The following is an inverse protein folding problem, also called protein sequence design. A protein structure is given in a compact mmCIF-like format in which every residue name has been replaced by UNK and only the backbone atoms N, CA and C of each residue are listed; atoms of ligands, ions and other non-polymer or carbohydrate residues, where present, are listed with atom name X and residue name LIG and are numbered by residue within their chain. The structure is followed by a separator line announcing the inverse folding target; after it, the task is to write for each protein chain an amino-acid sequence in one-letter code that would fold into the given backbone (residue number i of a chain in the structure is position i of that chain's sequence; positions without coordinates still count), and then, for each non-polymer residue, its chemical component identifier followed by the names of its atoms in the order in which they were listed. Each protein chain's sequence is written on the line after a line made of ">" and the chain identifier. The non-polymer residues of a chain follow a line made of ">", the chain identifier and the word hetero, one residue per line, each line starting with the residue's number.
data_IF_827321221364
#
_entry.id   IF_827321221364
#
_cell.length_a   1.000
_cell.length_b   1.000
_cell.length_c   1.000
_cell.angle_alpha   90.00
_cell.angle_beta   90.00
_cell.angle_gamma   90.00
#
_symmetry.space_group_name_H-M   'P 1'
#
loop_
_entity.id
_entity.type
_entity.pdbx_description
1 polymer ?
#
# COMPACT_ATOMS: atom_id res chain seq x y z
N UNK A 1 85.53 40.23 31.86
CA UNK A 1 85.11 41.24 30.85
C UNK A 1 83.73 40.16 29.97
N UNK A 2 82.70 41.03 29.60
CA UNK A 2 81.10 40.84 29.93
C UNK A 2 80.72 40.25 28.26
N UNK A 3 79.72 40.25 27.87
CA UNK A 3 79.03 39.15 26.50
C UNK A 3 78.83 37.14 26.80
N UNK A 4 77.94 37.19 26.74
CA UNK A 4 76.81 37.62 26.35
C UNK A 4 76.03 36.23 24.92
N UNK A 5 75.15 35.47 25.19
CA UNK A 5 74.35 35.07 24.23
C UNK A 5 73.26 34.15 24.67
N UNK A 6 72.13 34.60 24.31
CA UNK A 6 70.96 33.88 24.77
C UNK A 6 70.43 33.59 23.39
N UNK A 7 69.13 32.51 23.60
CA UNK A 7 68.64 31.31 23.00
C UNK A 7 68.00 30.85 21.07
N UNK A 8 67.90 29.26 21.32
CA UNK A 8 67.53 29.20 20.34
C UNK A 8 66.61 27.44 20.27
N UNK A 9 65.70 27.63 21.58
CA UNK A 9 64.55 26.58 21.47
C UNK A 9 63.46 26.84 21.06
N UNK A 10 63.23 28.12 20.99
CA UNK A 10 61.73 28.53 20.58
C UNK A 10 61.13 28.59 19.22
N UNK A 11 61.55 27.45 18.04
CA UNK A 11 60.86 27.21 16.72
C UNK A 11 60.32 25.93 16.61
N UNK A 12 61.20 24.43 17.31
CA UNK A 12 60.12 23.21 16.86
C UNK A 12 59.24 22.94 17.79
N UNK A 13 59.04 23.95 18.81
CA UNK A 13 57.57 23.50 19.74
C UNK A 13 56.16 24.39 18.78
N UNK A 14 56.36 25.26 18.01
CA UNK A 14 55.25 26.26 17.76
C UNK A 14 55.06 25.36 16.26
N UNK A 15 56.22 24.64 15.75
CA UNK A 15 55.72 24.15 14.64
C UNK A 15 54.42 22.36 14.43
N UNK A 16 54.73 22.00 15.73
CA UNK A 16 54.00 20.65 16.51
C UNK A 16 52.94 20.98 16.95
N UNK A 17 52.91 22.01 17.59
CA UNK A 17 51.13 22.65 17.88
C UNK A 17 50.49 22.95 17.34
N UNK A 18 50.97 23.90 16.05
CA UNK A 18 50.66 24.42 14.85
C UNK A 18 50.06 22.76 14.02
N UNK A 19 50.79 22.17 14.04
CA UNK A 19 50.03 20.59 12.69
C UNK A 19 48.99 20.20 14.04
N UNK A 20 49.28 20.07 14.88
CA UNK A 20 47.94 19.18 15.99
C UNK A 20 47.07 20.26 16.09
N UNK A 21 47.03 21.59 16.13
CA UNK A 21 45.89 22.37 16.12
C UNK A 21 45.29 22.19 14.39
N UNK A 22 45.95 21.81 13.47
CA UNK A 22 45.37 21.79 12.08
C UNK A 22 44.93 20.58 11.90
N UNK A 23 45.21 19.82 12.45
CA UNK A 23 45.03 17.93 12.40
C UNK A 23 43.49 18.25 13.42
N UNK A 24 43.85 18.83 14.62
CA UNK A 24 42.51 18.46 15.48
C UNK A 24 41.28 19.61 14.53
N UNK A 25 41.48 20.81 14.03
CA UNK A 25 40.64 21.44 12.70
C UNK A 25 39.82 20.51 12.27
N UNK A 26 41.12 19.73 10.99
CA UNK A 26 40.43 18.87 10.13
C UNK A 26 39.75 17.58 10.23
N UNK A 27 39.68 17.44 11.55
CA UNK A 27 38.87 16.26 12.16
C UNK A 27 37.20 16.95 12.79
N UNK A 28 37.61 18.13 13.52
CA UNK A 28 36.52 18.69 13.50
C UNK A 28 35.78 19.27 12.12
N UNK A 29 36.19 19.50 11.13
CA UNK A 29 35.43 19.59 9.79
C UNK A 29 34.96 18.43 9.36
N UNK A 30 35.54 17.21 9.43
CA UNK A 30 35.34 16.03 9.31
C UNK A 30 34.53 15.35 10.14
N UNK A 31 33.68 15.67 11.12
CA UNK A 31 32.87 15.33 11.94
C UNK A 31 31.73 16.43 11.57
N UNK A 32 31.64 17.75 11.79
CA UNK A 32 31.35 18.79 11.14
C UNK A 32 30.41 18.45 10.07
N UNK A 33 31.38 17.55 9.06
CA UNK A 33 30.29 17.50 7.44
C UNK A 33 29.97 16.15 8.19
N UNK A 34 30.18 15.05 8.25
CA UNK A 34 29.07 13.92 9.13
C UNK A 34 28.10 14.01 9.47
N UNK A 35 28.02 15.12 10.74
CA UNK A 35 26.76 15.59 11.41
C UNK A 35 26.00 16.38 10.44
N UNK A 36 26.07 16.93 9.34
CA UNK A 36 25.21 17.63 8.00
C UNK A 36 25.38 16.51 7.01
N UNK A 37 26.22 15.52 7.12
CA UNK A 37 25.80 14.16 5.88
C UNK A 37 24.70 13.25 6.57
N UNK A 38 24.37 13.90 8.00
CA UNK A 38 23.41 13.00 8.78
C UNK A 38 21.82 13.81 8.40
N UNK A 39 21.92 15.03 7.24
CA UNK A 39 20.96 15.87 7.25
C UNK A 39 19.78 14.56 6.92
N UNK A 40 18.80 14.59 7.69
CA UNK A 40 17.12 13.87 7.40
C UNK A 40 17.48 14.14 5.89
N UNK A 41 17.65 12.34 5.11
CA UNK A 41 17.09 12.46 4.10
C UNK A 41 16.03 12.64 3.52
N UNK A 42 15.73 13.70 2.73
CA UNK A 42 15.10 14.81 2.66
C UNK A 42 13.83 14.27 2.27
N UNK A 43 12.96 14.55 3.43
CA UNK A 43 11.46 14.20 2.96
C UNK A 43 10.71 14.66 1.77
N UNK A 44 10.01 14.25 0.82
CA UNK A 44 9.37 14.60 -0.68
C UNK A 44 8.18 15.14 -0.09
N UNK A 45 7.79 16.42 -1.14
CA UNK A 45 6.24 17.05 -0.73
C UNK A 45 5.37 16.13 -1.52
N UNK A 46 4.02 16.18 -1.24
CA UNK A 46 2.67 15.96 -1.83
C UNK A 46 3.08 16.33 -3.61
N UNK A 47 3.14 15.77 -4.22
CA UNK A 47 3.57 16.49 -5.64
C UNK A 47 1.94 16.03 -6.27
N UNK A 48 0.75 15.83 -6.15
CA UNK A 48 -0.67 16.05 -6.49
C UNK A 48 -1.47 16.10 -4.79
N UNK A 49 -2.03 17.24 -5.34
CA UNK A 49 -3.57 17.36 -4.52
C UNK A 49 -4.66 18.32 -5.39
N UNK A 50 -5.52 17.15 -5.24
CA UNK A 50 -6.83 17.27 -5.83
C UNK A 50 -8.24 16.95 -5.00
N UNK A 51 -9.17 17.53 -5.52
CA UNK A 51 -10.50 17.72 -4.82
C UNK A 51 -11.35 16.48 -5.60
N UNK A 52 -12.27 15.38 -5.12
CA UNK A 52 -13.10 14.59 -6.02
C UNK A 52 -13.71 15.47 -6.32
N UNK A 53 -13.85 14.58 -8.23
CA UNK A 53 -14.51 15.03 -9.32
C UNK A 53 -15.90 15.02 -8.88
N UNK A 54 -16.06 13.97 -8.37
CA UNK A 54 -17.26 13.88 -7.54
C UNK A 54 -17.60 13.55 -6.43
N UNK A 55 -18.81 14.15 -5.46
CA UNK A 55 -19.10 13.52 -4.62
C UNK A 55 -21.13 12.62 -5.04
N UNK A 56 -21.22 11.90 -4.76
CA UNK A 56 -22.58 11.72 -4.90
C UNK A 56 -23.62 11.06 -4.07
N UNK A 57 -24.29 11.16 -2.98
CA UNK A 57 -25.75 10.14 -2.96
C UNK A 57 -26.07 8.78 -3.09
N UNK A 58 -26.32 7.84 -3.49
CA UNK A 58 -26.62 7.12 -3.47
C UNK A 58 -27.70 6.26 -2.14
N UNK A 59 -28.73 5.83 -2.75
CA UNK A 59 -29.91 5.20 -1.66
C UNK A 59 -29.25 3.99 -1.74
N UNK A 60 -30.29 3.82 0.21
CA UNK A 60 -29.67 2.44 0.57
C UNK A 60 -30.37 1.16 -0.70
N UNK A 61 -29.39 -0.10 -0.53
CA UNK A 61 -29.90 -1.04 -1.27
C UNK A 61 -31.71 -1.64 -1.01
N UNK A 62 -32.01 -1.24 0.09
CA UNK A 62 -33.18 -1.51 0.22
C UNK A 62 -34.15 -0.78 -0.36
N UNK A 63 -34.25 0.58 -0.38
CA UNK A 63 -34.56 1.76 -1.25
C UNK A 63 -34.41 1.14 -2.46
N UNK A 64 -33.61 1.19 -3.11
CA UNK A 64 -33.80 0.93 -4.73
C UNK A 64 -33.92 -0.82 -5.12
N UNK A 65 -33.97 -1.54 -3.93
CA UNK A 65 -35.11 -2.58 -4.69
C UNK A 65 -36.08 -2.19 -4.20
N UNK A 66 -36.92 -1.42 -3.60
CA UNK A 66 -38.21 -1.37 -3.43
C UNK A 66 -38.87 0.22 -4.63
N UNK A 67 -37.67 0.42 -4.90
CA UNK A 67 -37.79 1.74 -6.19
C UNK A 67 -37.37 1.08 -7.62
N UNK A 68 -37.24 -0.39 -7.41
CA UNK A 68 -36.99 -0.65 -8.46
C UNK A 68 -35.50 -0.27 -9.45
N UNK A 69 -34.66 0.37 -8.94
CA UNK A 69 -33.52 1.27 -9.64
C UNK A 69 -31.89 -0.01 -8.99
N UNK A 70 -32.24 -0.95 -8.31
CA UNK A 70 -31.35 -1.97 -8.01
C UNK A 70 -31.19 -2.86 -9.42
N UNK A 71 -29.40 -3.04 -9.42
CA UNK A 71 -29.10 -3.68 -10.27
C UNK A 71 -28.54 -5.01 -10.25
N UNK A 72 -29.15 -5.86 -10.70
CA UNK A 72 -28.44 -7.58 -10.18
C UNK A 72 -27.68 -7.76 -10.92
N UNK A 73 -27.14 -8.60 -10.23
CA UNK A 73 -25.05 -9.14 -10.75
C UNK A 73 -25.90 -10.07 -12.40
N UNK A 74 -25.08 -9.94 -12.80
CA UNK A 74 -24.89 -10.65 -13.98
C UNK A 74 -23.67 -11.75 -13.96
N UNK A 75 -24.29 -12.98 -14.51
CA UNK A 75 -23.73 -14.06 -14.46
C UNK A 75 -22.71 -14.29 -15.76
N UNK A 76 -21.32 -13.52 -15.87
CA UNK A 76 -20.51 -13.49 -17.22
C UNK A 76 -19.22 -14.01 -17.02
N UNK A 77 -19.18 -15.09 -17.79
CA UNK A 77 -17.55 -15.39 -18.20
C UNK A 77 -16.93 -14.50 -19.10
N UNK A 78 -16.27 -13.61 -18.27
CA UNK A 78 -15.51 -12.90 -19.04
C UNK A 78 -14.01 -12.22 -18.76
N UNK A 79 -12.94 -11.48 -19.54
CA UNK A 79 -11.93 -11.10 -18.33
C UNK A 79 -12.43 -9.69 -18.29
N UNK A 80 -12.23 -9.25 -17.25
CA UNK A 80 -12.29 -7.98 -16.81
C UNK A 80 -11.15 -6.92 -16.94
N UNK A 81 -10.15 -7.50 -16.58
CA UNK A 81 -8.76 -6.78 -16.74
C UNK A 81 -7.85 -7.87 -16.82
N UNK A 82 -7.67 -7.41 -18.56
CA UNK A 82 -6.78 -8.30 -19.05
C UNK A 82 -5.17 -7.59 -18.86
N UNK A 83 -4.39 -8.88 -18.84
CA UNK A 83 -2.92 -8.55 -17.72
C UNK A 83 -2.09 -7.48 -19.35
N UNK A 84 -1.99 -6.26 -19.10
CA UNK A 84 -0.86 -5.46 -19.76
C UNK A 84 -0.06 -5.63 -19.09
N UNK A 85 0.70 -5.46 -18.69
CA UNK A 85 1.56 -5.54 -17.76
C UNK A 85 2.78 -6.69 -18.39
N UNK A 86 4.49 -6.82 -18.57
CA UNK A 86 4.97 -7.74 -18.73
C UNK A 86 5.64 -9.09 -17.53
N UNK A 87 6.19 -9.57 -18.03
CA UNK A 87 7.18 -10.40 -17.06
C UNK A 87 7.93 -9.60 -15.90
N UNK A 88 8.31 -9.84 -14.77
CA UNK A 88 9.43 -9.34 -14.00
C UNK A 88 10.68 -10.05 -14.30
N UNK A 89 11.51 -8.60 -14.14
CA UNK A 89 13.01 -8.49 -15.09
C UNK A 89 13.54 -8.98 -13.59
N UNK A 90 14.66 -10.00 -13.67
CA UNK A 90 16.02 -10.19 -13.03
C UNK A 90 17.29 -10.14 -13.69
N UNK A 91 18.26 -10.42 -13.34
CA UNK A 91 19.79 -10.09 -13.72
C UNK A 91 20.31 -11.56 -13.88
N UNK A 92 20.69 -12.42 -14.52
CA UNK A 92 20.90 -13.29 -15.04
C UNK A 92 22.10 -13.41 -13.98
N UNK A 93 22.29 -14.73 -13.36
CA UNK A 93 23.40 -14.98 -11.86
C UNK A 93 23.49 -14.29 -10.69
N UNK A 94 22.43 -13.33 -10.62
CA UNK A 94 22.18 -12.60 -9.28
C UNK A 94 21.07 -13.26 -8.77
N UNK A 95 20.87 -13.25 -7.63
CA UNK A 95 19.59 -13.93 -6.97
C UNK A 95 20.46 -14.71 -5.57
N UNK A 96 19.95 -14.59 -4.12
CA UNK A 96 20.48 -15.29 -2.77
C UNK A 96 18.22 -15.70 -2.44
N UNK A 97 18.90 -16.51 -1.60
CA UNK A 97 19.52 -18.00 -1.66
C UNK A 97 20.14 -18.87 -2.71
N UNK A 98 20.67 -19.93 -2.83
CA UNK A 98 21.24 -20.34 -3.76
C UNK A 98 21.09 -21.95 -3.41
N UNK A 99 19.64 -21.83 -3.47
CA UNK A 99 19.05 -23.42 -3.44
C UNK A 99 17.77 -23.63 -2.40
N UNK A 100 18.15 -24.45 -1.55
CA UNK A 100 16.90 -23.92 -0.42
C UNK A 100 16.75 -22.53 0.58
N UNK A 101 14.94 -22.40 1.02
CA UNK A 101 15.02 -21.36 1.60
C UNK A 101 15.55 -21.36 3.24
N UNK A 102 16.80 -20.74 3.51
CA UNK A 102 17.24 -20.67 4.93
C UNK A 102 16.64 -20.62 6.14
N UNK A 103 15.30 -20.56 5.71
CA UNK A 103 14.41 -20.32 6.54
C UNK A 103 13.38 -21.28 7.02
N UNK A 104 13.19 -22.50 6.06
CA UNK A 104 12.14 -22.87 5.58
C UNK A 104 12.25 -24.58 6.80
N UNK A 105 13.11 -24.85 7.00
CA UNK A 105 13.34 -25.62 8.61
C UNK A 105 12.87 -25.50 9.36
N UNK A 106 13.42 -23.73 9.98
CA UNK A 106 12.80 -23.23 11.09
C UNK A 106 10.99 -22.98 10.92
N UNK A 107 10.86 -22.76 9.74
CA UNK A 107 9.20 -22.13 9.49
C UNK A 107 8.46 -23.54 9.66
N UNK A 108 8.84 -24.95 9.53
CA UNK A 108 8.74 -26.32 9.63
C UNK A 108 8.30 -26.94 11.13
N UNK A 109 9.53 -26.30 12.02
CA UNK A 109 9.68 -26.37 13.15
C UNK A 109 8.79 -25.68 14.15
N UNK A 110 8.39 -24.39 13.62
CA UNK A 110 7.67 -23.06 14.46
C UNK A 110 6.36 -23.64 15.26
N UNK A 111 5.91 -24.06 16.55
CA UNK A 111 5.14 -24.30 17.47
C UNK A 111 3.97 -23.35 16.81
N UNK A 112 3.00 -24.17 16.19
CA UNK A 112 1.59 -23.42 15.97
C UNK A 112 1.07 -23.24 17.04
N UNK A 113 0.54 -21.79 17.21
CA UNK A 113 -0.08 -21.59 18.69
C UNK A 113 -1.94 -21.95 18.20
N UNK A 114 -2.22 -21.84 19.43
CA UNK A 114 -3.72 -22.33 19.17
C UNK A 114 -4.49 -21.62 18.27
N UNK A 115 -4.71 -22.56 17.22
CA UNK A 115 -5.88 -21.74 16.21
C UNK A 115 -7.42 -21.12 16.96
N UNK A 116 -8.03 -20.60 16.89
CA UNK A 116 -9.87 -20.38 16.99
C UNK A 116 -10.43 -21.50 15.83
N UNK A 117 -11.47 -22.41 16.39
CA UNK A 117 -12.17 -22.95 15.61
C UNK A 117 -12.70 -22.04 14.47
N UNK A 118 -12.91 -22.50 13.12
CA UNK A 118 -13.88 -21.98 12.34
C UNK A 118 -15.53 -22.18 12.72
N UNK A 119 -16.22 -20.94 13.01
CA UNK A 119 -17.27 -20.68 13.60
C UNK A 119 -18.70 -21.16 12.64
N UNK A 120 -17.86 -20.83 11.39
CA UNK A 120 -18.71 -20.68 10.08
C UNK A 120 -17.80 -21.15 8.71
N UNK A 121 -18.35 -21.59 7.78
CA UNK A 121 -17.85 -21.62 6.49
C UNK A 121 -19.32 -21.75 5.19
N UNK A 122 -19.44 -20.88 4.20
CA UNK A 122 -20.30 -21.20 3.26
C UNK A 122 -19.59 -20.20 1.79
N UNK A 123 -20.34 -20.50 0.83
CA UNK A 123 -19.42 -20.15 -0.44
C UNK A 123 -20.38 -18.89 -0.60
N UNK A 124 -19.57 -17.70 -0.76
CA UNK A 124 -20.02 -16.61 -0.34
C UNK A 124 -20.05 -15.62 -1.95
N UNK A 125 -19.54 -16.24 -2.79
CA UNK A 125 -19.35 -15.66 -4.59
C UNK A 125 -18.77 -16.81 -5.11
N UNK A 126 -19.67 -16.99 -6.61
CA UNK A 126 -18.83 -17.74 -7.91
C UNK A 126 -19.07 -17.23 -8.78
N UNK A 127 -17.73 -17.41 -9.88
CA UNK A 127 -18.06 -16.19 -10.50
C UNK A 127 -16.94 -16.83 -11.88
N UNK A 128 -17.84 -16.58 -13.00
CA UNK A 128 -16.89 -17.35 -14.42
C UNK A 128 -15.34 -16.42 -14.86
N UNK A 129 -15.83 -14.96 -13.80
CA UNK A 129 -14.65 -13.76 -14.72
C UNK A 129 -13.35 -14.04 -14.00
N UNK A 130 -12.04 -13.61 -15.00
CA UNK A 130 -10.77 -13.74 -15.02
C UNK A 130 -10.08 -12.01 -15.16
N UNK A 131 -9.65 -11.77 -13.86
CA UNK A 131 -9.66 -12.52 -12.82
C UNK A 131 -10.58 -12.00 -11.88
N UNK A 132 -10.93 -13.05 -10.71
CA UNK A 132 -12.36 -12.72 -10.32
C UNK A 132 -12.48 -11.93 -8.99
N UNK A 133 -10.64 -11.55 -8.97
CA UNK A 133 -11.12 -10.76 -7.15
C UNK A 133 -11.34 -10.89 -6.26
N UNK A 134 -11.91 -12.10 -5.37
CA UNK A 134 -13.16 -12.06 -4.20
C UNK A 134 -12.00 -11.26 -3.59
N UNK A 135 -13.37 -10.30 -2.46
CA UNK A 135 -12.67 -9.42 -1.22
C UNK A 135 -14.24 -9.50 -0.43
N UNK A 136 -14.07 -9.24 0.92
CA UNK A 136 -14.82 -9.22 1.39
C UNK A 136 -14.11 -8.47 2.93
N UNK A 137 -15.55 -8.11 4.23
CA UNK A 137 -15.04 -7.75 5.27
C UNK A 137 -16.36 -7.53 6.13
N UNK A 138 -16.10 -8.16 7.53
CA UNK A 138 -17.05 -8.04 8.03
C UNK A 138 -17.56 -6.76 9.13
N UNK A 139 -18.25 -6.59 9.44
CA UNK A 139 -19.04 -5.63 9.85
C UNK A 139 -19.57 -6.13 11.87
N UNK A 140 -20.33 -5.60 12.51
CA UNK A 140 -20.90 -5.71 13.59
C UNK A 140 -22.23 -6.93 12.83
N UNK A 141 -23.08 -6.60 12.57
CA UNK A 141 -24.05 -7.59 12.04
C UNK A 141 -24.17 -8.38 10.81
N UNK A 142 -22.94 -7.81 9.92
CA UNK A 142 -22.67 -8.03 8.03
C UNK A 142 -21.68 -8.48 8.26
N UNK A 143 -21.90 -9.51 7.14
CA UNK A 143 -20.51 -9.59 6.08
C UNK A 143 -21.11 -8.98 4.63
N UNK A 144 -19.88 -8.28 3.97
CA UNK A 144 -20.04 -7.85 2.67
C UNK A 144 -19.12 -8.22 2.13
N UNK A 145 -18.98 -8.80 0.80
CA UNK A 145 -18.23 -9.48 -0.11
C UNK A 145 -18.80 -8.49 -1.58
N UNK A 146 -17.34 -8.77 -1.99
CA UNK A 146 -17.87 -8.40 -3.59
C UNK A 146 -16.50 -9.35 -4.28
N UNK A 147 -16.73 -9.24 -5.86
CA UNK A 147 -15.88 -9.89 -6.80
C UNK A 147 -16.03 -9.10 -8.20
N UNK A 148 -15.47 -9.62 -9.17
CA UNK A 148 -15.15 -8.75 -10.76
C UNK A 148 -17.00 -9.23 -10.85
N UNK A 149 -17.88 -8.78 -11.12
CA UNK A 149 -18.04 -7.03 -10.77
C UNK A 149 -19.40 -7.07 -10.03
N UNK A 150 -19.65 -7.59 -9.54
CA UNK A 150 -20.65 -7.82 -8.09
C UNK A 150 -20.33 -8.06 -6.76
N UNK A 151 -21.03 -7.50 -5.71
CA UNK A 151 -21.51 -8.01 -4.53
C UNK A 151 -22.68 -8.28 -3.88
N UNK A 152 -22.31 -8.90 -2.74
CA UNK A 152 -23.65 -9.18 -1.81
C UNK A 152 -23.32 -9.49 -0.46
N UNK A 153 -24.59 -8.80 0.26
CA UNK A 153 -24.54 -8.97 1.50
C UNK A 153 -25.12 -9.92 2.24
N UNK A 154 -24.79 -10.29 3.37
CA UNK A 154 -24.47 -11.19 4.36
C UNK A 154 -25.37 -11.36 5.51
N UNK A 155 -25.98 -11.97 6.21
CA UNK A 155 -25.57 -11.89 7.47
C UNK A 155 -24.51 -12.61 8.38
N UNK A 156 -24.47 -12.97 9.94
CA UNK A 156 -23.38 -13.30 10.36
C UNK A 156 -23.95 -14.98 10.25
N UNK A 157 -24.85 -15.49 10.06
CA UNK A 157 -25.17 -16.44 9.83
C UNK A 157 -24.94 -17.16 8.20
N UNK A 158 -24.14 -16.45 7.69
CA UNK A 158 -23.90 -16.73 6.09
C UNK A 158 -25.37 -17.03 5.38
N UNK A 159 -26.73 -16.60 5.51
CA UNK A 159 -28.19 -16.23 4.74
C UNK A 159 -27.38 -14.90 4.17
N UNK A 160 -27.73 -14.74 2.82
CA UNK A 160 -28.11 -13.53 1.96
C UNK A 160 -29.09 -13.09 2.52
N UNK A 161 -28.96 -11.29 2.58
CA UNK A 161 -29.67 -10.63 3.15
C UNK A 161 -30.55 -9.83 1.51
N UNK A 162 -29.50 -9.84 0.88
CA UNK A 162 -29.78 -9.23 -0.68
C UNK A 162 -29.83 -10.54 -2.21
N UNK A 163 -30.09 -10.50 -2.85
CA UNK A 163 -29.47 -10.84 -4.30
C UNK A 163 -28.26 -10.15 -4.98
N UNK A 164 -27.85 -11.08 -5.34
CA UNK A 164 -26.09 -10.65 -5.70
C UNK A 164 -26.65 -9.27 -6.32
N UNK A 165 -25.58 -8.16 -6.53
CA UNK A 165 -25.53 -6.67 -7.01
C UNK A 165 -24.57 -6.38 -7.94
N UNK A 166 -24.75 -5.68 -9.15
CA UNK A 166 -23.85 -5.34 -9.89
C UNK A 166 -22.92 -4.31 -8.82
N UNK A 167 -21.96 -3.75 -9.43
CA UNK A 167 -21.29 -2.62 -8.51
C UNK A 167 -22.05 -1.76 -9.24
N UNK A 168 -22.36 -1.64 -10.39
CA UNK A 168 -23.22 0.11 -11.02
C UNK A 168 -24.21 -0.15 -10.03
N UNK A 169 -24.73 -0.72 -8.80
CA UNK A 169 -26.07 -0.69 -7.68
C UNK A 169 -25.52 0.67 -7.08
N UNK A 170 -24.21 0.67 -6.41
CA UNK A 170 -23.28 1.98 -5.68
C UNK A 170 -22.72 2.79 -6.80
N UNK A 171 -22.21 2.31 -7.79
CA UNK A 171 -21.33 3.29 -8.74
C UNK A 171 -22.08 3.73 -10.11
N UNK A 172 -21.37 4.54 -10.38
CA UNK A 172 -22.01 4.83 -11.77
C UNK A 172 -21.49 4.10 -12.77
N UNK A 173 -20.23 3.20 -12.52
CA UNK A 173 -19.40 1.98 -13.46
C UNK A 173 -19.63 1.04 -13.22
N UNK A 174 -18.47 0.10 -13.60
CA UNK A 174 -18.87 -1.53 -13.24
C UNK A 174 -17.82 -2.08 -13.77
N UNK A 175 -16.21 -1.19 -13.20
CA UNK A 175 -14.82 -1.45 -14.27
C UNK A 175 -14.19 -2.60 -13.56
N UNK A 176 -14.74 -2.50 -12.13
CA UNK A 176 -14.33 -3.81 -11.17
C UNK A 176 -13.12 -3.56 -10.46
N UNK A 177 -12.04 -4.89 -10.23
CA UNK A 177 -11.32 -4.82 -9.23
C UNK A 177 -11.79 -4.33 -7.80
N UNK A 178 -12.83 -4.59 -7.21
CA UNK A 178 -13.63 -4.14 -5.89
C UNK A 178 -12.57 -4.72 -4.59
N UNK A 179 -12.45 -3.11 -3.74
CA UNK A 179 -11.64 -3.60 -2.34
C UNK A 179 -12.70 -3.43 -1.56
N UNK A 180 -12.96 -4.60 -1.04
CA UNK A 180 -13.72 -4.07 0.72
C UNK A 180 -12.86 -4.20 1.84
N UNK A 181 -13.41 -3.45 2.32
CA UNK A 181 -13.20 -2.77 4.05
C UNK A 181 -14.25 -2.60 5.19
N UNK A 182 -13.94 -3.14 5.96
CA UNK A 182 -14.69 -2.31 7.00
C UNK A 182 -13.50 -1.56 8.02
N UNK A 183 -14.48 0.48 8.07
CA UNK A 183 -13.63 0.65 8.95
C UNK A 183 -14.18 0.86 10.46
N UNK A 184 -13.93 0.11 11.16
CA UNK A 184 -14.29 -0.49 12.83
C UNK A 184 -14.89 0.93 13.64
N UNK A 185 -13.35 1.48 12.96
CA UNK A 185 -13.18 3.12 13.78
C UNK A 185 -14.28 4.02 13.96
N UNK A 186 -15.09 4.66 12.43
CA UNK A 186 -15.99 4.82 12.15
C UNK A 186 -17.61 4.18 12.09
N UNK A 187 -17.44 2.78 12.11
CA UNK A 187 -18.58 1.73 11.76
C UNK A 187 -18.99 1.78 10.36
N UNK A 188 -18.32 2.16 9.63
CA UNK A 188 -18.62 2.02 7.97
C UNK A 188 -17.93 1.62 7.32
N UNK A 189 -18.95 0.38 6.03
CA UNK A 189 -18.23 0.18 5.07
C UNK A 189 -17.81 0.36 4.00
N UNK A 190 -16.48 0.00 3.10
CA UNK A 190 -15.49 0.57 2.52
C UNK A 190 -16.03 -0.41 1.23
N UNK A 191 -16.30 0.49 -0.14
CA UNK A 191 -15.89 -0.72 -1.41
C UNK A 191 -15.62 0.37 -2.23
N UNK A 192 -14.84 -0.45 -3.09
CA UNK A 192 -14.01 0.73 -4.24
C UNK A 192 -14.56 -0.80 -5.44
N UNK A 193 -14.25 0.88 -6.78
CA UNK A 193 -14.25 0.15 -7.86
C UNK A 193 -13.39 1.08 -8.71
N UNK A 194 -12.87 0.30 -9.91
CA UNK A 194 -11.82 1.12 -11.16
C UNK A 194 -12.72 2.80 -11.32
N UNK A 195 -12.34 3.81 -12.30
CA UNK A 195 -12.83 4.12 -12.96
C UNK A 195 -11.88 4.87 -14.18
N UNK A 196 -11.82 4.88 -15.16
CA UNK A 196 -10.93 5.04 -16.33
C UNK A 196 -9.61 4.73 -15.63
N UNK A 197 -8.94 6.13 -15.53
CA UNK A 197 -7.63 6.29 -14.92
C UNK A 197 -7.83 6.87 -13.38
N UNK A 198 -8.24 6.77 -12.51
CA UNK A 198 -8.82 6.51 -11.09
C UNK A 198 -9.93 5.43 -10.40
N UNK A 199 -10.00 5.99 -9.04
CA UNK A 199 -10.86 5.48 -8.17
C UNK A 199 -12.07 5.88 -8.35
N UNK A 200 -12.77 4.94 -7.86
CA UNK A 200 -14.35 5.06 -7.63
C UNK A 200 -14.35 4.64 -6.07
N UNK A 201 -14.79 5.04 -5.28
CA UNK A 201 -14.76 4.98 -3.87
C UNK A 201 -16.19 5.11 -3.38
N UNK A 202 -17.21 4.26 -2.67
CA UNK A 202 -18.27 4.18 -1.75
C UNK A 202 -18.14 4.04 -0.37
N UNK A 203 -18.52 4.99 0.56
CA UNK A 203 -18.42 4.82 1.71
C UNK A 203 -19.84 4.71 3.00
N UNK A 204 -19.99 3.40 3.47
CA UNK A 204 -21.81 3.63 3.63
C UNK A 204 -21.96 4.95 4.93
N UNK A 205 -23.31 5.32 4.50
CA UNK A 205 -23.68 5.86 5.82
C UNK A 205 -23.79 5.75 7.17
N UNK A 206 -23.68 4.35 7.40
CA UNK A 206 -23.54 3.33 9.10
C UNK A 206 -23.52 2.32 8.45
N UNK A 207 -23.50 1.40 9.87
CA UNK A 207 -23.12 0.41 9.67
C UNK A 207 -23.79 -1.34 8.88
N UNK A 208 -25.03 -0.77 8.58
CA UNK A 208 -25.75 -1.45 7.83
C UNK A 208 -26.42 -1.20 6.21
N UNK A 209 -25.17 -2.33 5.85
CA UNK A 209 -24.95 -2.05 3.94
C UNK A 209 -26.19 -2.08 3.11
N UNK A 210 -27.57 -2.54 4.27
CA UNK A 210 -28.30 -2.83 3.36
C UNK A 210 -29.04 -1.86 3.61
N UNK A 211 -29.46 -1.26 5.01
CA UNK A 211 -30.64 -0.08 4.45
C UNK A 211 -30.03 1.15 4.82
N UNK A 212 -28.97 1.68 5.21
CA UNK A 212 -27.73 3.31 4.91
C UNK A 212 -27.67 3.13 3.66
N UNK A 213 -27.40 4.69 3.14
CA UNK A 213 -26.83 4.79 2.19
C UNK A 213 -25.55 4.74 1.85
N UNK A 214 -24.84 5.35 0.42
CA UNK A 214 -23.90 5.55 0.00
C UNK A 214 -23.55 6.94 -0.11
N UNK A 215 -22.06 7.15 0.28
CA UNK A 215 -21.47 8.38 -0.20
C UNK A 215 -20.38 7.67 -0.81
N UNK A 216 -20.48 8.19 -2.38
CA UNK A 216 -19.50 7.63 -3.33
C UNK A 216 -19.08 8.91 -4.41
N UNK A 217 -17.38 8.51 -3.90
CA UNK A 217 -16.34 9.71 -4.37
C UNK A 217 -15.96 9.09 -5.32
N UNK A 218 -15.27 9.96 -6.59
CA UNK A 218 -14.33 9.76 -7.44
C UNK A 218 -13.01 10.21 -7.55
N UNK A 219 -12.26 9.84 -7.90
CA UNK A 219 -11.40 10.35 -7.76
C UNK A 219 -10.03 9.82 -8.79
N UNK A 220 -9.55 11.00 -9.68
CA UNK A 220 -8.81 10.63 -11.08
C UNK A 220 -6.81 10.74 -10.24
N UNK A 221 -6.88 10.22 -11.73
CA UNK A 221 -5.29 9.71 -11.71
C UNK A 221 -4.76 10.14 -13.31
N UNK A 222 -3.15 9.84 -13.43
CA UNK A 222 -3.17 10.60 -14.59
C UNK A 222 -2.98 9.13 -15.36
N UNK A 223 -2.94 7.90 -14.97
CA UNK A 223 -2.43 6.52 -15.43
C UNK A 223 -3.49 5.72 -14.65
N UNK A 224 -3.60 4.50 -15.68
CA UNK A 224 -4.50 3.89 -14.60
C UNK A 224 -3.78 2.59 -13.67
N UNK A 225 -4.66 2.76 -12.16
CA UNK A 225 -4.07 2.44 -11.06
C UNK A 225 -4.18 1.09 -10.51
N UNK A 226 -4.12 0.32 -11.68
CA UNK A 226 -4.10 -1.25 -11.28
C UNK A 226 -3.49 -2.01 -10.07
N UNK A 227 -4.70 -3.02 -9.39
CA UNK A 227 -4.30 -3.87 -8.59
C UNK A 227 -4.01 -2.99 -7.12
N UNK A 228 -5.09 -2.06 -6.97
CA UNK A 228 -5.24 -0.60 -5.77
C UNK A 228 -5.33 -1.76 -4.41
N UNK A 229 -4.48 -1.20 -2.95
CA UNK A 229 -4.46 -1.48 -1.94
C UNK A 229 -5.02 -0.22 -1.41
N UNK A 230 -5.75 -1.35 -0.06
CA UNK A 230 -6.24 0.39 0.56
C UNK A 230 -6.61 -0.56 2.29
N UNK A 231 -6.11 1.33 3.06
CA UNK A 231 -5.84 0.86 4.22
C UNK A 231 -6.63 2.10 5.33
N UNK A 232 -6.69 1.78 6.26
CA UNK A 232 -7.77 2.73 7.24
C UNK A 232 -6.07 3.23 8.15
N UNK A 233 -5.94 4.19 7.98
CA UNK A 233 -4.86 5.38 9.00
C UNK A 233 -5.79 6.02 9.68
N UNK A 234 -5.41 6.66 10.85
CA UNK A 234 -5.58 7.80 12.15
C UNK A 234 -6.43 8.77 11.16
N UNK A 235 -5.45 9.28 10.19
CA UNK A 235 -6.00 10.62 9.27
C UNK A 235 -6.52 10.62 7.96
N UNK A 236 -6.07 9.29 7.46
CA UNK A 236 -6.67 8.86 5.81
C UNK A 236 -7.18 7.65 5.81
N UNK A 237 -7.83 7.22 4.82
CA UNK A 237 -7.69 6.37 4.11
C UNK A 237 -6.66 6.76 2.79
N UNK A 238 -5.89 5.35 3.11
CA UNK A 238 -4.56 5.35 2.10
C UNK A 238 -4.88 4.07 1.02
N UNK A 239 -3.95 4.61 -0.27
CA UNK A 239 -4.10 3.82 -1.24
C UNK A 239 -2.81 3.69 -2.15
N UNK A 240 -2.64 2.34 -2.44
CA UNK A 240 -1.37 2.20 -3.24
C UNK A 240 -1.82 1.37 -4.17
N UNK A 241 -1.12 1.54 -5.74
CA UNK A 241 -1.12 1.08 -6.50
C UNK A 241 -0.02 0.62 -7.18
N UNK A 242 -0.51 -0.72 -8.23
CA UNK A 242 0.60 -1.07 -9.63
C UNK A 242 0.28 0.06 -10.39
N UNK A 243 1.19 1.48 -10.59
CA UNK A 243 0.74 3.07 -11.69
C UNK A 243 2.32 2.92 -11.51
N UNK A 244 2.35 3.50 -13.05
CA UNK A 244 3.44 4.19 -13.45
C UNK A 244 4.58 3.16 -13.32
N UNK A 245 4.73 1.95 -13.55
CA UNK A 245 5.45 0.59 -13.11
C UNK A 245 6.93 1.57 -13.34
N UNK A 246 7.45 2.29 -14.57
CA UNK A 246 8.68 3.04 -15.33
C UNK A 246 9.37 3.53 -14.47
N UNK A 247 8.23 4.30 -13.38
CA UNK A 247 8.86 6.09 -13.02
C UNK A 247 8.23 5.65 -11.93
N UNK A 248 8.13 4.66 -10.56
CA UNK A 248 7.22 4.77 -9.37
C UNK A 248 8.04 5.63 -7.86
N UNK A 249 9.12 5.88 -8.62
CA UNK A 249 10.62 6.95 -7.62
C UNK A 249 9.89 8.23 -7.78
N UNK A 250 9.48 8.85 -9.23
CA UNK A 250 9.01 10.02 -9.41
C UNK A 250 7.19 10.52 -10.21
N UNK A 251 6.27 9.66 -9.44
CA UNK A 251 5.18 9.70 -10.34
C UNK A 251 4.06 8.99 -9.07
N UNK A 252 3.02 9.49 -9.06
CA UNK A 252 2.32 9.46 -7.73
C UNK A 252 1.44 7.75 -7.65
N UNK A 253 1.89 7.25 -6.63
CA UNK A 253 1.70 5.87 -6.95
C UNK A 253 1.32 5.26 -5.40
N UNK A 254 1.42 6.57 -3.73
CA UNK A 254 0.56 6.36 -2.99
C UNK A 254 -0.47 7.30 -2.83
N UNK A 255 -1.11 7.39 -2.20
CA UNK A 255 -2.48 8.19 -2.45
C UNK A 255 -2.72 8.38 -0.89
N UNK A 256 -3.13 9.99 -0.18
CA UNK A 256 -4.00 9.25 0.93
C UNK A 256 -5.48 10.09 0.58
N UNK A 257 -6.62 10.01 0.82
CA UNK A 257 -8.03 10.31 1.00
C UNK A 257 -8.06 11.35 2.02
N UNK A 258 -8.95 12.00 2.21
CA UNK A 258 -9.78 13.38 3.25
C UNK A 258 -10.74 11.92 3.78
N UNK A 259 -10.37 11.24 4.88
CA UNK A 259 -11.34 10.32 5.19
C UNK A 259 -12.41 11.09 6.23
N UNK A 260 -12.33 12.16 7.03
CA UNK A 260 -13.14 12.67 7.99
C UNK A 260 -14.01 13.31 6.57
N UNK A 261 -13.72 14.00 5.92
CA UNK A 261 -14.83 14.52 4.65
C UNK A 261 -15.87 13.53 4.05
N UNK A 262 -15.08 12.12 3.63
CA UNK A 262 -15.51 11.35 2.86
C UNK A 262 -16.76 10.73 3.89
N UNK A 263 -16.43 10.46 5.23
CA UNK A 263 -17.51 9.58 5.96
C UNK A 263 -18.83 11.05 6.20
N UNK A 264 -18.60 12.40 6.06
CA UNK A 264 -19.65 12.83 6.22
C UNK A 264 -20.42 13.46 4.88
N UNK A 265 -19.97 12.75 3.30
CA UNK A 265 -20.80 13.08 2.61
C UNK A 265 -20.05 14.36 1.98
N UNK A 266 -19.23 15.12 2.57
CA UNK A 266 -18.57 16.55 2.11
C UNK A 266 -17.77 16.13 0.86
N UNK A 267 -18.36 16.95 -0.10
CA UNK A 267 -17.63 16.84 -1.98
C UNK A 267 -16.44 17.67 -1.94
N UNK A 268 -15.88 18.07 -0.85
CA UNK A 268 -14.45 18.84 -1.03
C UNK A 268 -13.79 17.68 -0.42
N UNK A 269 -14.10 16.65 0.07
CA UNK A 269 -13.18 15.55 0.10
C UNK A 269 -11.68 15.56 -0.70
N UNK A 270 -10.55 15.68 -0.13
CA UNK A 270 -9.10 15.96 -1.17
C UNK A 270 -8.67 14.81 -1.26
N UNK A 271 -7.68 14.65 -2.19
CA UNK A 271 -6.43 13.47 -2.60
C UNK A 271 -5.30 14.13 -2.91
N UNK A 272 -4.80 13.61 -1.84
CA UNK A 272 -2.88 13.82 -1.58
C UNK A 272 -2.40 12.73 -2.86
N UNK A 273 -1.11 12.68 -3.01
CA UNK A 273 -0.24 11.72 -3.87
C UNK A 273 1.19 12.13 -3.77
N UNK A 274 2.09 10.89 -3.61
CA UNK A 274 3.04 10.71 -3.65
C UNK A 274 4.10 9.66 -4.44
N UNK A 275 5.13 9.92 -4.96
CA UNK A 275 5.98 8.86 -5.61
C UNK A 275 6.38 8.19 -3.87
N UNK A 276 6.86 7.00 -4.29
CA UNK A 276 8.39 6.32 -3.42
C UNK A 276 9.13 6.59 -4.04
N UNK A 277 9.97 7.52 -3.19
CA UNK A 277 11.56 7.62 -3.64
C UNK A 277 12.42 6.96 -3.46
N UNK A 278 13.40 6.64 -4.11
CA UNK A 278 14.72 5.53 -3.86
C UNK A 278 13.88 3.93 -4.40
N UNK A 279 12.67 3.45 -4.69
CA UNK A 279 11.99 2.57 -4.99
C UNK A 279 12.88 1.85 -6.19
N UNK A 280 12.71 0.83 -6.00
CA UNK A 280 13.60 -0.27 -7.57
C UNK A 280 12.85 -1.21 -7.16
N UNK A 281 11.72 -1.73 -8.41
CA UNK A 281 10.99 -2.55 -9.02
C UNK A 281 11.51 -3.57 -9.93
N UNK A 282 10.85 -4.43 -10.30
CA UNK A 282 11.08 -5.64 -11.53
C UNK A 282 10.24 -5.84 -12.40
N UNK A 283 9.33 -4.32 -12.52
CA UNK A 283 8.13 -4.62 -13.53
C UNK A 283 6.47 -4.52 -12.70
N UNK A 284 5.91 -5.58 -12.69
CA UNK A 284 4.63 -5.30 -11.96
C UNK A 284 5.09 -5.40 -10.34
N UNK A 285 4.31 -4.48 -9.79
CA UNK A 285 4.91 -4.18 -8.28
C UNK A 285 3.47 -3.78 -7.31
N UNK A 286 3.77 -4.19 -6.33
CA UNK A 286 2.59 -3.50 -5.38
C UNK A 286 3.18 -3.05 -4.22
N UNK A 287 3.42 -1.63 -3.43
CA UNK A 287 3.06 -1.58 -2.03
C UNK A 287 1.88 -1.40 -1.56
N UNK A 288 2.40 -1.47 -0.24
CA UNK A 288 1.19 -1.94 0.76
C UNK A 288 0.94 -0.62 1.90
N UNK A 289 0.28 -0.06 2.58
CA UNK A 289 -0.18 0.87 3.27
C UNK A 289 -0.78 -0.55 4.77
N UNK A 290 0.15 0.05 5.66
CA UNK A 290 -0.77 -0.64 6.74
C UNK A 290 -1.90 -0.06 7.01
N UNK A 291 -2.63 -1.17 7.78
CA UNK A 291 -4.38 -1.07 7.76
C UNK A 291 -4.35 -1.61 9.22
N UNK A 292 -5.15 -0.50 10.17
CA UNK A 292 -5.02 -0.26 11.70
C UNK A 292 -6.73 -1.18 11.90
N UNK A 293 -5.77 -2.30 12.85
CA UNK A 293 -6.83 -3.61 13.47
C UNK A 293 -6.33 -3.75 15.01
N UNK A 294 -6.14 -2.72 15.40
CA UNK A 294 -6.13 -2.39 16.77
C UNK A 294 -7.70 -2.34 17.50
N UNK A 295 -7.61 -2.25 18.57
CA UNK A 295 -8.74 -1.54 19.37
C UNK A 295 -8.62 0.08 19.40
N UNK A 296 -7.63 0.85 19.07
CA UNK A 296 -7.35 2.09 19.13
C UNK A 296 -6.77 2.61 17.78
N UNK A 297 -6.91 3.74 17.17
CA UNK A 297 -6.24 4.21 15.88
C UNK A 297 -4.51 4.73 16.30
N UNK A 298 -3.80 4.54 15.60
CA UNK A 298 -2.17 5.05 15.90
C UNK A 298 -2.50 6.48 16.11
N UNK A 299 -1.42 7.44 16.63
CA UNK A 299 -1.60 8.45 16.04
C UNK A 299 -1.26 8.76 15.02
N UNK A 300 -1.95 10.51 14.63
CA UNK A 300 -2.03 11.07 13.37
C UNK A 300 -0.63 11.34 12.52
N UNK A 301 -0.38 10.96 10.87
CA UNK A 301 0.77 11.11 10.55
C UNK A 301 1.56 9.90 10.46
N UNK A 302 3.05 10.01 9.81
CA UNK A 302 3.63 8.67 10.01
C UNK A 302 3.26 7.13 9.59
N UNK A 303 2.14 7.46 8.55
CA UNK A 303 1.43 6.43 7.86
C UNK A 303 2.30 5.35 7.31
N UNK A 304 2.83 4.16 7.91
CA UNK A 304 3.54 3.36 6.74
C UNK A 304 3.13 2.77 5.59
N UNK A 305 4.06 2.69 4.60
CA UNK A 305 3.75 2.33 3.35
C UNK A 305 5.15 1.09 3.48
N UNK A 306 4.95 -0.32 3.10
CA UNK A 306 6.01 -0.68 2.81
C UNK A 306 5.99 -1.94 1.01
N UNK A 307 7.00 -1.89 0.78
CA UNK A 307 7.69 -2.84 -0.07
C UNK A 307 8.67 -3.45 -0.10
N UNK A 308 9.07 -5.20 -0.52
CA UNK A 308 9.89 -5.36 -0.71
C UNK A 308 11.36 -5.48 -2.05
N UNK A 309 12.24 -5.51 -1.60
CA UNK A 309 13.41 -5.57 -3.08
C UNK A 309 14.28 -6.57 -2.77
N UNK A 310 14.48 -7.38 -3.95
CA UNK A 310 15.32 -8.85 -4.41
C UNK A 310 16.05 -8.32 -4.91
N UNK A 311 17.55 -9.13 -4.39
CA UNK A 311 18.51 -8.81 -5.41
C UNK A 311 18.93 -9.24 -6.42
N UNK A 312 18.12 -10.11 -6.90
CA UNK A 312 18.08 -10.75 -7.78
C UNK A 312 18.11 -9.49 -9.10
N UNK A 313 17.05 -8.00 -8.99
CA UNK A 313 16.82 -7.13 -9.67
C UNK A 313 18.27 -6.41 -10.17
N UNK A 314 17.45 -5.55 -11.09
CA UNK A 314 18.91 -4.57 -11.61
C UNK A 314 19.40 -3.32 -10.52
N UNK A 315 19.89 -2.68 -9.64
CA UNK A 315 20.12 -2.02 -8.47
C UNK A 315 19.55 -2.25 -7.39
N UNK A 316 19.37 -3.55 -7.02
CA UNK A 316 19.45 -3.75 -5.49
C UNK A 316 20.88 -5.02 -5.35
N UNK A 317 21.75 -4.62 -4.15
CA UNK A 317 22.40 -5.49 -3.83
C UNK A 317 22.53 -6.49 -2.89
N UNK A 318 21.26 -6.53 -2.17
CA UNK A 318 20.93 -7.58 -0.56
C UNK A 318 19.18 -7.16 -0.74
N UNK A 319 18.54 -8.61 -0.73
CA UNK A 319 17.76 -8.59 -0.34
C UNK A 319 17.04 -7.78 1.16
N UNK A 320 15.78 -6.77 0.94
CA UNK A 320 15.28 -5.95 1.85
C UNK A 320 13.67 -5.68 2.19
N UNK A 321 13.81 -5.05 2.80
CA UNK A 321 12.30 -4.59 2.97
C UNK A 321 12.42 -3.00 2.99
N UNK A 322 11.60 -1.84 2.27
CA UNK A 322 11.79 -0.71 2.70
C UNK A 322 10.34 -0.11 2.99
N UNK A 323 10.70 0.47 4.04
CA UNK A 323 9.38 1.42 4.79
C UNK A 323 9.78 2.57 4.58
N UNK A 324 8.35 3.35 3.96
CA UNK A 324 8.66 4.85 3.71
C UNK A 324 7.20 5.32 5.00
N UNK A 325 7.16 6.92 5.29
CA UNK A 325 5.85 7.10 6.40
C UNK A 325 5.48 8.27 5.55
N UNK A 326 4.48 8.29 6.04
CA UNK A 326 3.53 9.34 5.13
C UNK A 326 2.81 10.22 6.21
N UNK A 327 3.34 11.79 6.03
CA UNK A 327 2.78 12.45 6.90
C UNK A 327 1.42 13.74 6.27
N UNK A 328 0.43 13.43 6.42
CA UNK A 328 -0.60 14.37 5.69
C UNK A 328 -1.43 15.72 6.69
N UNK A 329 -0.73 16.92 6.22
CA UNK A 329 -1.67 17.88 6.46
C UNK A 329 -2.63 18.62 5.60
N UNK A 330 -3.94 18.27 6.54
CA UNK A 330 -4.81 18.61 5.70
C UNK A 330 -5.67 20.32 5.57
N UNK A 331 -4.97 21.25 6.51
CA UNK A 331 -4.54 22.27 6.42
C UNK A 331 -4.51 22.68 5.28
N UNK A 332 -2.52 22.39 4.51
CA UNK A 332 -2.30 22.92 3.78
C UNK A 332 -1.86 21.36 3.04
N UNK A 333 -2.39 20.87 2.34
CA UNK A 333 -2.20 19.85 1.86
C UNK A 333 -0.88 19.64 1.09
N UNK A 334 -0.07 20.39 0.16
CA UNK A 334 0.64 20.73 -0.49
C UNK A 334 1.87 20.64 0.77
N UNK A 335 1.91 21.07 2.07
CA UNK A 335 3.34 21.32 3.24
C UNK A 335 2.80 18.93 3.66
N UNK A 336 1.86 18.20 2.95
CA UNK A 336 2.48 16.51 3.56
C UNK A 336 3.58 16.47 2.85
N UNK A 337 3.84 15.31 3.71
CA UNK A 337 5.21 14.46 3.48
C UNK A 337 5.56 13.43 3.14
N UNK A 338 6.22 12.32 2.60
CA UNK A 338 6.67 11.38 2.29
C UNK A 338 8.22 11.15 2.93
N UNK A 339 8.44 10.20 3.61
CA UNK A 339 10.35 10.35 4.36
C UNK A 339 10.79 9.70 2.99
N UNK A 340 11.90 9.72 3.24
CA UNK A 340 12.98 8.87 2.39
C UNK A 340 12.89 7.03 3.09
N UNK A 341 13.12 6.10 2.56
CA UNK A 341 12.92 4.76 2.84
C UNK A 341 13.99 4.59 3.72
N UNK A 342 13.17 3.73 5.28
CA UNK A 342 14.28 3.11 5.96
C UNK A 342 14.62 1.56 5.27
N UNK A 343 15.83 1.16 5.40
CA UNK A 343 16.23 0.07 5.01
C UNK A 343 15.48 -1.68 5.97
N UNK A 344 15.00 -2.03 5.96
CA UNK A 344 15.40 -2.91 6.56
C UNK A 344 16.01 -4.66 6.10
N UNK A 345 17.25 -4.50 6.67
CA UNK A 345 17.85 -6.12 6.16
C UNK A 345 17.26 -7.15 6.28
N UNK A 346 16.75 -8.06 5.49
CA UNK A 346 16.32 -9.66 5.83
C UNK A 346 17.59 -10.43 5.60
N UNK A 347 17.01 -12.41 5.81
CA UNK A 347 17.91 -12.87 5.23
C UNK A 347 17.54 -13.07 3.86
N UNK A 348 18.55 -13.49 3.31
CA UNK A 348 18.47 -13.77 1.42
C UNK A 348 16.83 -14.44 1.41
N UNK A 349 16.31 -13.90 0.42
CA UNK A 349 14.77 -14.87 0.11
C UNK A 349 14.95 -14.88 -1.40
N UNK A 350 14.20 -15.89 -2.54
CA UNK A 350 13.77 -15.57 -3.42
C UNK A 350 12.18 -15.29 -3.85
N UNK A 351 12.30 -14.03 -4.84
CA UNK A 351 11.12 -13.65 -4.93
C UNK A 351 10.77 -14.02 -6.34
N UNK A 352 11.79 -14.82 -7.46
CA UNK A 352 12.05 -15.09 -8.55
C UNK A 352 10.99 -16.41 -8.66
N UNK A 353 9.80 -16.84 -9.76
CA UNK A 353 9.24 -18.05 -9.91
C UNK A 353 9.19 -17.64 -11.71
N UNK A 354 9.74 -19.15 -12.26
CA UNK A 354 9.67 -18.93 -13.66
C UNK A 354 10.41 -18.24 -14.39
N UNK A 355 11.35 -17.40 -13.75
CA UNK A 355 12.15 -16.02 -14.55
C UNK A 355 11.67 -15.35 -14.79
N UNK A 356 10.40 -14.85 -13.72
CA UNK A 356 9.69 -13.89 -13.66
C UNK A 356 8.48 -13.89 -14.49
N UNK A 357 8.12 -15.15 -15.16
CA UNK A 357 6.46 -15.16 -15.69
C UNK A 357 4.91 -15.21 -15.01
N UNK A 358 4.54 -15.31 -15.25
CA UNK A 358 2.74 -15.40 -15.02
C UNK A 358 2.83 -16.97 -15.04
N UNK A 359 1.58 -17.12 -14.69
CA UNK A 359 1.33 -19.09 -15.03
C UNK A 359 2.67 -19.55 -13.98
N UNK A 360 2.73 -19.43 -12.51
CA UNK A 360 3.86 -20.14 -12.10
C UNK A 360 3.69 -21.48 -11.25
N UNK A 361 2.81 -21.18 -10.58
CA UNK A 361 2.23 -22.50 -9.75
C UNK A 361 1.11 -23.46 -10.11
N UNK A 362 1.75 -24.54 -10.04
CA UNK A 362 0.86 -25.69 -10.67
C UNK A 362 0.26 -26.31 -9.67
N UNK A 363 -1.18 -25.86 -10.15
CA UNK A 363 -2.91 -26.38 -8.65
C UNK A 363 -2.95 -28.30 -9.23
N UNK A 364 -3.29 -29.15 -8.13
CA UNK A 364 -3.56 -30.28 -8.09
C UNK A 364 -4.75 -30.62 -9.08
N UNK A 365 -5.55 -29.71 -9.95
CA UNK A 365 -6.32 -29.72 -10.94
C UNK A 365 -6.23 -28.21 -11.67
N UNK A 366 -6.73 -27.93 -12.64
CA UNK A 366 -7.11 -26.66 -13.47
C UNK A 366 -5.26 -26.07 -14.14
N UNK A 367 -5.60 -24.83 -14.53
CA UNK A 367 -4.67 -24.14 -14.95
C UNK A 367 -3.59 -23.83 -13.89
N UNK A 368 -2.17 -23.05 -14.20
CA UNK A 368 -1.30 -22.72 -13.12
C UNK A 368 -1.75 -21.59 -12.62
N UNK A 369 -1.49 -21.11 -11.22
CA UNK A 369 -1.90 -19.47 -10.69
C UNK A 369 -0.41 -18.72 -10.70
N UNK A 370 -0.85 -17.77 -10.66
CA UNK A 370 0.33 -16.78 -10.60
C UNK A 370 0.81 -16.31 -9.03
N UNK A 371 1.90 -16.25 -9.48
CA UNK A 371 2.79 -16.21 -7.86
C UNK A 371 2.36 -14.75 -7.33
N UNK A 372 2.13 -13.86 -8.55
CA UNK A 372 1.99 -12.15 -7.86
C UNK A 372 3.35 -11.72 -6.93
N UNK A 373 4.57 -12.14 -8.21
CA UNK A 373 5.80 -11.82 -7.57
C UNK A 373 6.26 -10.23 -7.41
N UNK A 374 7.22 -9.88 -6.62
CA UNK A 374 7.06 -8.78 -6.36
C UNK A 374 6.20 -7.91 -5.24
N UNK A 375 5.37 -8.82 -5.27
CA UNK A 375 4.34 -7.98 -4.18
C UNK A 375 4.68 -8.34 -2.45
N UNK A 376 3.82 -7.23 -1.93
CA UNK A 376 3.38 -7.90 -0.38
C UNK A 376 2.50 -8.25 0.10
N UNK A 377 1.67 -9.35 -0.30
CA UNK A 377 0.13 -9.46 -0.33
C UNK A 377 -0.68 -8.64 0.94
N UNK A 378 -1.77 -8.55 0.66
CA UNK A 378 -2.88 -7.80 1.32
C UNK A 378 -3.66 -8.66 2.44
N UNK A 379 -3.91 -7.83 3.63
CA UNK A 379 -3.34 -6.82 3.77
C UNK A 379 -2.03 -6.68 5.09
N UNK A 380 -1.24 -5.94 5.42
CA UNK A 380 -0.71 -5.12 6.29
C UNK A 380 -1.29 -5.06 7.48
N UNK A 381 -0.98 -5.32 8.75
CA UNK A 381 -1.94 -5.11 10.20
C UNK A 381 -1.11 -4.18 11.05
N UNK A 382 -1.56 -3.00 11.34
CA UNK A 382 -0.84 -2.51 12.90
C UNK A 382 -1.86 -2.81 14.14
N UNK A 383 -1.29 -2.97 15.26
CA UNK A 383 -1.74 -3.22 16.49
C UNK A 383 -1.52 -2.81 17.14
#
# INVERSE_FOLDING_TARGET
>A
MLFGGTLLFGTKYNFMRKTNNFLTALLIVFFALQLQAQDKASEQKATLVITSETMIEVPSIASQIANGTFIPAENISKEFNPKRWGKNTSVPGKGLPKGEDPLWQKQKQVTKGPARDLILTFEAASSGSTPTDPTGAVGPNHFLNSWNSSFRIWDKSGNPLTAAASLSTIFPGNLGDPIVMYDRFADRFFISEFYSNGFDIAVSQGPDPVNDGWYVYRFATNSFPDYPKYSVWSDAYYITANKDQGSPGTSEVVFAIERDKMLNGDASALMVGFPLTDIVNSGFYSPLGFNCNGSTLPPAGNAPIVYMQDDSWNGVSTDHIKLWEVNVNWTTPANSTISSPQILNTLPFDGLFDGGSFSNLPQPSGSDIDALQATIMYMAQYR
#
